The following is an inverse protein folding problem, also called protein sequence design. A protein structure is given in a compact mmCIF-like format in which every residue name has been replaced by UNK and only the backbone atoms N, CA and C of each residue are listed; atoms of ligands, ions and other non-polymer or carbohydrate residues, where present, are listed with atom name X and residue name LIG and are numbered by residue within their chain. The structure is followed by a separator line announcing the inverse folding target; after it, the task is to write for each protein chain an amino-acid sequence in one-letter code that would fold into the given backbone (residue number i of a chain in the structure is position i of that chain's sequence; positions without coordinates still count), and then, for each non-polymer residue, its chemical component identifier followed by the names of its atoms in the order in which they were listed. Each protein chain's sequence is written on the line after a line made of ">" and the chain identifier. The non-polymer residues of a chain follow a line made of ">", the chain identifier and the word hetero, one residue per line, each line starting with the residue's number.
data_IF_801559874431
#
_entry.id   IF_801559874431
#
_cell.length_a   1.000
_cell.length_b   1.000
_cell.length_c   1.000
_cell.angle_alpha   90.00
_cell.angle_beta   90.00
_cell.angle_gamma   90.00
#
_symmetry.space_group_name_H-M   'P 1'
#
loop_
_entity.id
_entity.type
_entity.pdbx_description
1 polymer ?
#
# COMPACT_ATOMS: atom_id res chain seq x y z
N UNK A 1 5.28 3.72 4.36
CA UNK A 1 4.89 3.47 5.77
C UNK A 1 3.09 3.51 6.04
N UNK A 2 2.55 4.87 5.50
CA UNK A 2 1.62 4.76 6.20
C UNK A 2 0.60 4.31 5.40
N UNK A 3 1.04 3.78 4.10
CA UNK A 3 -0.43 3.04 3.55
C UNK A 3 -0.92 1.68 3.92
N UNK A 4 0.57 1.44 3.97
CA UNK A 4 0.43 -0.24 4.61
C UNK A 4 0.36 -0.41 5.71
N UNK A 5 0.02 0.43 6.55
CA UNK A 5 -0.56 0.51 7.95
C UNK A 5 -2.06 0.49 7.51
N UNK A 6 -2.37 1.45 6.72
CA UNK A 6 -4.00 1.54 6.38
C UNK A 6 -4.83 0.16 5.86
N UNK A 7 -3.83 -0.67 4.82
CA UNK A 7 -4.30 -1.94 4.27
C UNK A 7 -3.55 -3.03 5.14
N UNK A 8 -3.02 -2.92 6.05
CA UNK A 8 -2.99 -3.97 7.01
C UNK A 8 -4.07 -3.82 8.38
N UNK A 9 -4.61 -2.84 8.36
CA UNK A 9 -5.64 -2.55 9.17
C UNK A 9 -7.14 -3.24 8.58
N UNK A 10 -7.01 -2.80 7.05
CA UNK A 10 -8.16 -3.26 5.90
C UNK A 10 -8.31 -4.84 6.52
N UNK A 11 -6.81 -5.51 6.31
CA UNK A 11 -6.84 -7.11 6.61
C UNK A 11 -7.58 -7.49 8.10
N UNK A 12 -6.93 -6.89 8.88
CA UNK A 12 -7.61 -7.49 9.96
C UNK A 12 -9.22 -7.22 9.84
N UNK A 13 -9.63 -6.45 9.57
CA UNK A 13 -11.22 -5.98 9.19
C UNK A 13 -11.56 -6.89 8.74
N UNK A 14 -11.20 -7.33 7.30
CA UNK A 14 -11.93 -8.45 6.53
C UNK A 14 -11.61 -9.63 7.69
N UNK A 15 -10.78 -9.83 8.06
CA UNK A 15 -11.00 -11.62 8.59
C UNK A 15 -11.70 -11.79 10.06
N UNK A 16 -11.78 -10.56 10.79
CA UNK A 16 -12.80 -10.27 11.67
C UNK A 16 -14.00 -10.12 11.27
N UNK A 17 -14.64 -9.67 9.91
CA UNK A 17 -15.96 -9.62 9.60
C UNK A 17 -15.97 -11.08 9.37
N UNK A 18 -15.17 -11.92 8.38
CA UNK A 18 -15.15 -12.88 8.41
C UNK A 18 -15.88 -14.27 9.64
N UNK A 19 -14.75 -13.70 10.78
CA UNK A 19 -15.31 -14.37 11.76
C UNK A 19 -16.68 -14.14 13.07
N UNK A 20 -16.83 -12.73 12.96
CA UNK A 20 -17.92 -12.41 13.43
C UNK A 20 -19.40 -11.92 13.00
N UNK A 21 -19.29 -12.31 11.35
CA UNK A 21 -19.83 -11.13 10.76
C UNK A 21 -20.65 -12.66 9.54
N UNK A 22 -20.31 -13.79 9.79
CA UNK A 22 -21.03 -14.76 9.28
C UNK A 22 -20.57 -15.17 7.33
N UNK A 23 -19.33 -13.96 7.39
CA UNK A 23 -18.67 -14.21 5.73
C UNK A 23 -17.92 -15.05 5.56
N UNK A 24 -17.75 -16.52 6.06
CA UNK A 24 -17.44 -17.62 6.22
C UNK A 24 -15.66 -17.33 5.68
N UNK A 25 -14.77 -17.91 4.29
CA UNK A 25 -14.12 -17.83 4.00
C UNK A 25 -13.70 -16.87 3.18
N UNK A 26 -14.51 -15.96 3.39
CA UNK A 26 -14.94 -14.44 1.76
C UNK A 26 -13.88 -13.92 2.23
N UNK A 27 -13.48 -13.82 3.59
CA UNK A 27 -12.79 -12.34 4.83
C UNK A 27 -11.17 -12.49 4.07
N UNK A 28 -10.80 -14.20 4.20
CA UNK A 28 -9.57 -14.78 3.96
C UNK A 28 -8.84 -14.44 2.76
N UNK A 29 -9.99 -14.82 1.69
CA UNK A 29 -9.76 -14.15 0.21
C UNK A 29 -9.58 -12.92 0.08
N UNK A 30 -9.83 -11.95 0.32
CA UNK A 30 -9.70 -10.43 0.50
C UNK A 30 -8.15 -10.13 1.07
N UNK A 31 -8.10 -10.68 2.17
CA UNK A 31 -7.20 -10.24 2.93
C UNK A 31 -5.58 -10.56 1.90
N UNK A 32 -5.71 -12.33 1.37
CA UNK A 32 -4.75 -12.39 0.98
C UNK A 32 -4.43 -11.70 -0.49
N UNK A 33 -5.58 -11.75 -1.06
CA UNK A 33 -5.41 -10.69 -2.01
C UNK A 33 -5.01 -8.85 -1.57
N UNK A 34 -5.32 -8.46 -1.04
CA UNK A 34 -4.71 -7.40 -0.40
C UNK A 34 -3.43 -7.45 0.06
N UNK A 35 -2.44 -8.55 0.41
CA UNK A 35 -1.61 -8.67 0.88
C UNK A 35 -0.58 -9.16 -0.59
N UNK A 36 -1.32 -9.59 -1.75
CA UNK A 36 -1.01 -9.22 -2.83
C UNK A 36 -0.51 -8.35 -3.88
N UNK A 37 -1.93 -7.56 -3.71
CA UNK A 37 -1.72 -6.30 -4.23
C UNK A 37 -0.82 -5.21 -3.54
N UNK A 38 -0.68 -5.31 -1.99
CA UNK A 38 -0.02 -4.33 -1.19
C UNK A 38 1.77 -5.11 -1.45
N UNK A 39 2.45 -5.83 -2.14
CA UNK A 39 3.40 -6.09 -2.54
C UNK A 39 4.02 -5.86 -3.94
N UNK A 40 2.79 -5.78 -4.77
CA UNK A 40 3.10 -5.45 -5.73
C UNK A 40 2.84 -3.44 -5.73
N UNK A 41 2.28 -3.15 -4.98
CA UNK A 41 2.30 -1.32 -4.84
C UNK A 41 3.78 -0.93 -4.17
N UNK A 42 4.05 -1.96 -3.32
CA UNK A 42 5.81 -1.83 -2.32
C UNK A 42 6.34 -1.56 -3.38
N UNK A 43 6.78 -2.53 -4.38
CA UNK A 43 7.44 -2.66 -5.53
C UNK A 43 7.74 -1.24 -6.53
N UNK A 44 6.66 -1.45 -7.09
CA UNK A 44 6.61 0.53 -7.94
C UNK A 44 7.03 1.29 -6.65
N UNK A 45 6.47 1.03 -5.34
CA UNK A 45 6.63 2.79 -5.00
C UNK A 45 8.17 2.62 -5.04
N UNK A 46 8.78 1.82 -4.55
CA UNK A 46 10.57 1.71 -4.45
C UNK A 46 10.62 2.40 -5.80
N UNK A 47 10.26 1.21 -6.72
CA UNK A 47 11.02 2.24 -8.15
C UNK A 47 11.24 3.00 -8.27
N UNK A 48 9.68 3.87 -8.28
CA UNK A 48 9.44 5.77 -8.21
C UNK A 48 10.50 6.14 -7.16
N UNK A 49 10.50 6.16 -6.42
CA UNK A 49 11.56 6.92 -4.94
C UNK A 49 13.04 6.43 -5.29
N UNK A 50 13.58 5.48 -6.07
CA UNK A 50 14.52 5.32 -6.63
C UNK A 50 14.96 6.29 -7.68
N UNK A 51 13.91 6.33 -8.84
CA UNK A 51 13.85 7.38 -9.82
C UNK A 51 14.12 8.56 -9.61
N UNK A 52 12.84 9.29 -8.56
CA UNK A 52 13.20 10.53 -8.13
C UNK A 52 14.69 10.62 -7.44
N UNK A 53 14.94 9.96 -6.55
CA UNK A 53 16.21 10.10 -5.80
C UNK A 53 17.09 9.68 -6.85
N UNK A 54 17.20 9.44 -8.23
CA UNK A 54 18.36 10.03 -8.96
C UNK A 54 18.52 10.80 -9.82
N UNK A 55 17.16 11.60 -9.89
CA UNK A 55 16.93 13.07 -10.88
C UNK A 55 17.32 14.23 -9.77
N UNK A 56 16.85 14.09 -8.10
CA UNK A 56 16.60 15.35 -7.09
C UNK A 56 17.78 15.04 -6.42
N UNK A 57 18.39 14.04 -6.42
CA UNK A 57 19.56 13.38 -5.05
C UNK A 57 18.84 13.57 -3.33
N UNK A 58 17.51 13.29 -3.82
CA UNK A 58 17.07 13.53 -2.22
C UNK A 58 15.40 12.96 -2.52
N UNK A 59 15.33 12.56 -1.39
CA UNK A 59 13.76 11.70 -0.84
C UNK A 59 12.59 12.70 -0.78
N UNK A 60 13.08 13.87 -0.19
CA UNK A 60 11.96 14.87 -0.11
C UNK A 60 11.07 15.41 -1.20
N UNK A 61 9.78 15.09 -1.11
CA UNK A 61 8.63 15.32 -2.37
C UNK A 61 8.64 16.33 -2.32
N UNK A 62 8.94 17.57 -0.83
CA UNK A 62 8.43 18.61 -1.79
C UNK A 62 9.92 19.26 -2.67
N UNK A 63 10.75 18.31 -2.98
CA UNK A 63 11.45 19.11 -3.98
C UNK A 63 10.96 19.48 -5.21
N UNK A 64 10.20 18.08 -5.66
CA UNK A 64 9.83 17.24 -7.01
C UNK A 64 8.72 18.47 -7.16
N UNK A 65 9.07 19.62 -7.76
CA UNK A 65 7.63 21.00 -7.85
C UNK A 65 8.00 21.45 -9.45
N UNK A 66 8.50 20.59 -10.21
CA UNK A 66 8.80 21.41 -11.70
C UNK A 66 7.32 21.13 -12.72
N UNK A 67 6.19 20.68 -11.87
CA UNK A 67 5.10 20.96 -12.47
C UNK A 67 4.07 22.15 -12.55
N UNK A 68 4.71 23.36 -11.69
CA UNK A 68 4.26 24.27 -11.30
C UNK A 68 4.05 24.98 -12.78
N UNK A 69 3.16 25.72 -13.04
CA UNK A 69 2.65 26.51 -14.11
C UNK A 69 3.31 28.46 -13.36
#
# INVERSE_FOLDING_TARGET
>A
MGVELILNSANINFVAFARFGGMNFSGQVFALFVIIMAAAEAAVALAIIINVFNNLDTVNIDDARELKL
#
